data_IF_229381040875
#
_entry.id   IF_229381040875
#
_cell.length_a   1.000
_cell.length_b   1.000
_cell.length_c   1.000
_cell.angle_alpha   90.00
_cell.angle_beta   90.00
_cell.angle_gamma   90.00
#
_symmetry.space_group_name_H-M   'P 1'
#
loop_
_entity.id
_entity.type
_entity.pdbx_description
1 polymer ?
#
# COMPACT_ATOMS: atom_id res chain seq x y z
N UNK A 1 10.78 -33.54 -37.93
CA UNK A 1 9.72 -34.35 -36.88
C UNK A 1 10.29 -33.37 -35.51
N UNK A 2 9.40 -33.14 -34.58
CA UNK A 2 8.86 -31.86 -33.72
C UNK A 2 10.55 -31.44 -32.75
N UNK A 3 10.61 -30.11 -33.21
CA UNK A 3 11.33 -29.20 -32.20
C UNK A 3 10.58 -29.22 -30.50
N UNK A 4 11.41 -29.36 -29.47
CA UNK A 4 10.68 -29.03 -28.21
C UNK A 4 11.55 -28.20 -27.67
N UNK A 5 11.13 -26.70 -27.08
CA UNK A 5 11.69 -25.91 -26.45
C UNK A 5 11.42 -26.13 -25.10
N UNK A 6 12.63 -25.83 -24.04
CA UNK A 6 12.14 -26.37 -22.51
C UNK A 6 12.12 -24.91 -22.37
N UNK A 7 10.77 -24.62 -21.86
CA UNK A 7 10.24 -23.63 -20.74
C UNK A 7 10.66 -23.67 -19.58
N UNK A 8 11.65 -22.94 -18.69
CA UNK A 8 11.27 -23.41 -17.03
C UNK A 8 10.34 -22.72 -16.93
N UNK A 9 9.53 -23.66 -16.18
CA UNK A 9 8.23 -22.90 -15.00
C UNK A 9 8.85 -22.08 -14.15
N UNK A 10 8.39 -21.61 -13.80
CA UNK A 10 8.72 -20.36 -12.26
C UNK A 10 7.48 -21.32 -11.47
N UNK A 11 8.05 -22.04 -10.58
CA UNK A 11 6.47 -22.77 -9.45
C UNK A 11 6.68 -21.83 -8.70
N UNK A 12 6.10 -21.14 -8.45
CA UNK A 12 5.49 -20.29 -7.70
C UNK A 12 4.34 -20.74 -6.69
N UNK A 13 5.09 -21.58 -5.98
CA UNK A 13 4.26 -22.62 -4.77
C UNK A 13 3.46 -21.62 -4.14
N UNK A 14 2.65 -21.19 -3.72
CA UNK A 14 1.62 -20.72 -2.78
C UNK A 14 1.17 -21.31 -1.81
N UNK A 15 1.81 -21.56 -0.59
CA UNK A 15 1.44 -22.22 0.32
C UNK A 15 0.16 -21.56 0.54
N UNK A 16 -1.26 -22.16 0.83
CA UNK A 16 -2.54 -21.51 1.81
C UNK A 16 -2.60 -22.01 2.45
N UNK A 17 -2.84 -22.37 3.83
CA UNK A 17 -3.37 -22.76 4.63
C UNK A 17 -3.19 -24.13 5.60
N UNK A 18 -2.97 -23.92 6.41
CA UNK A 18 -3.34 -24.99 8.05
C UNK A 18 -2.51 -24.08 9.03
N UNK A 19 -2.91 -24.20 10.32
CA UNK A 19 -4.11 -24.41 11.26
C UNK A 19 -3.60 -23.52 12.16
N UNK A 20 -4.90 -23.74 12.73
CA UNK A 20 -4.73 -23.40 14.46
C UNK A 20 -4.33 -23.96 15.29
N UNK A 21 -3.64 -23.82 16.08
CA UNK A 21 -2.94 -24.63 17.32
C UNK A 21 -2.95 -24.18 18.66
N UNK A 22 -4.06 -23.80 19.60
CA UNK A 22 -3.94 -23.35 20.90
C UNK A 22 -2.65 -24.13 21.68
N UNK A 23 -1.92 -23.22 22.19
CA UNK A 23 -1.56 -24.40 23.06
C UNK A 23 -2.40 -23.65 24.54
N UNK A 24 -3.23 -24.69 25.16
CA UNK A 24 -2.89 -24.30 27.20
C UNK A 24 -1.76 -25.44 27.33
N UNK A 25 -1.25 -24.78 28.38
CA UNK A 25 -0.33 -25.43 28.91
C UNK A 25 -1.02 -25.29 30.66
N UNK A 26 -1.64 -25.95 30.74
CA UNK A 26 -1.77 -26.20 32.37
C UNK A 26 -1.08 -27.08 32.64
N UNK A 27 -0.31 -26.77 33.92
CA UNK A 27 -0.04 -27.11 34.87
C UNK A 27 -0.59 -25.82 36.02
N UNK A 28 -1.34 -26.12 36.95
CA UNK A 28 -1.31 -27.60 38.11
C UNK A 28 -0.64 -26.86 39.29
N UNK A 29 -1.77 -26.26 39.91
CA UNK A 29 -1.41 -25.98 41.35
C UNK A 29 -2.89 -25.66 42.02
N UNK A 30 -3.04 -26.70 42.59
CA UNK A 30 -4.05 -26.63 43.82
C UNK A 30 -3.98 -25.47 44.79
N UNK A 31 -4.61 -24.21 45.21
CA UNK A 31 -4.52 -23.81 45.99
C UNK A 31 -6.16 -23.37 46.85
N UNK A 32 -6.53 -24.65 47.49
CA UNK A 32 -7.38 -24.14 48.30
C UNK A 32 -6.79 -23.38 49.05
N UNK A 33 -7.02 -22.20 49.80
CA UNK A 33 -7.76 -21.45 51.01
C UNK A 33 -7.27 -20.05 50.69
N UNK A 34 -8.52 -19.23 51.09
CA UNK A 34 -8.56 -17.76 52.13
C UNK A 34 -8.24 -16.66 50.83
N UNK A 35 -9.54 -15.95 50.69
CA UNK A 35 -9.52 -14.09 50.75
C UNK A 35 -8.64 -13.93 50.60
N UNK A 36 -8.05 -13.43 49.57
CA UNK A 36 -7.03 -12.92 49.50
C UNK A 36 -6.99 -11.66 48.34
N UNK A 37 -7.33 -10.73 48.71
CA UNK A 37 -7.74 -9.16 47.46
C UNK A 37 -6.46 -9.15 47.14
N UNK A 38 -6.13 -10.03 45.46
CA UNK A 38 -5.14 -8.71 44.75
C UNK A 38 -5.67 -7.40 44.13
N UNK A 39 -5.19 -6.77 44.57
CA UNK A 39 -4.89 -5.56 44.65
C UNK A 39 -3.79 -4.56 43.67
N UNK A 40 -3.93 -5.44 42.39
CA UNK A 40 -2.65 -5.10 41.48
C UNK A 40 -2.63 -3.47 41.83
N UNK A 41 -1.38 -3.35 41.80
CA UNK A 41 -1.06 -2.26 42.27
C UNK A 41 -0.74 -1.02 40.73
N UNK A 42 -0.94 0.19 40.65
CA UNK A 42 -1.02 1.09 39.45
C UNK A 42 0.42 0.75 39.07
N UNK A 43 1.32 0.40 39.35
CA UNK A 43 2.80 -0.18 39.00
C UNK A 43 2.89 -0.63 38.07
N UNK A 44 2.23 -2.54 38.88
CA UNK A 44 2.09 -3.77 37.49
C UNK A 44 0.81 -3.61 36.30
N UNK A 45 0.29 -2.52 36.10
CA UNK A 45 -0.80 -2.48 35.34
C UNK A 45 0.32 -1.87 34.22
N UNK A 46 1.21 -0.94 35.00
CA UNK A 46 2.10 -0.53 33.70
C UNK A 46 3.32 -0.82 32.55
N UNK A 47 3.38 -2.39 33.47
CA UNK A 47 4.39 -3.03 33.11
C UNK A 47 3.54 -4.32 31.90
N UNK A 48 2.48 -4.01 31.68
CA UNK A 48 1.74 -4.82 30.24
C UNK A 48 1.82 -3.56 29.10
N UNK A 49 1.70 -2.43 29.28
CA UNK A 49 2.06 -1.97 28.14
C UNK A 49 3.56 -2.04 27.44
N UNK A 50 3.88 -2.07 26.21
CA UNK A 50 5.44 -2.21 25.54
C UNK A 50 6.07 -0.58 26.04
N UNK A 51 6.19 -0.39 27.14
CA UNK A 51 7.34 0.87 27.14
C UNK A 51 6.07 2.56 27.30
N UNK A 52 5.16 2.42 26.86
CA UNK A 52 4.45 4.02 26.98
C UNK A 52 4.00 4.17 27.99
N UNK A 53 4.39 4.96 28.88
CA UNK A 53 4.45 5.40 30.10
C UNK A 53 2.75 6.00 30.09
N UNK A 54 1.88 5.27 30.92
CA UNK A 54 0.33 6.38 31.19
C UNK A 54 0.29 7.56 31.30
N UNK A 55 -0.46 8.23 30.71
CA UNK A 55 -0.41 9.74 30.64
C UNK A 55 -0.78 10.19 32.08
N UNK A 56 -0.61 11.25 32.32
CA UNK A 56 -0.76 11.79 34.07
C UNK A 56 -2.18 12.26 34.00
N UNK A 57 -2.79 11.94 33.27
CA UNK A 57 -4.16 12.42 33.20
C UNK A 57 -4.83 10.94 33.56
N UNK A 58 -4.53 9.70 33.19
CA UNK A 58 -4.74 8.49 33.52
C UNK A 58 -4.30 8.19 35.23
N UNK A 59 -3.37 8.31 35.88
CA UNK A 59 -2.93 8.09 37.06
C UNK A 59 -3.80 9.13 37.86
N UNK A 60 -4.18 10.14 37.37
CA UNK A 60 -4.82 10.79 38.49
C UNK A 60 -6.18 10.15 38.36
N UNK A 61 -6.77 10.04 37.30
CA UNK A 61 -8.03 9.40 37.14
C UNK A 61 -8.12 7.78 37.91
N UNK A 62 -6.97 6.99 37.79
CA UNK A 62 -7.08 5.92 38.94
C UNK A 62 -6.56 6.31 40.27
N UNK A 63 -6.19 7.50 40.85
CA UNK A 63 -6.22 7.95 42.35
C UNK A 63 -7.36 8.55 42.64
N UNK A 64 -7.92 8.97 41.91
CA UNK A 64 -9.66 10.19 42.51
C UNK A 64 -10.47 8.50 42.43
N UNK A 65 -10.31 7.71 41.66
CA UNK A 65 -11.46 6.87 41.95
C UNK A 65 -11.09 5.56 42.97
N UNK A 66 -9.72 5.46 43.55
CA UNK A 66 -10.02 4.80 44.77
C UNK A 66 -10.03 5.75 45.77
N UNK A 67 -10.40 6.59 46.19
CA UNK A 67 -10.69 7.48 46.98
C UNK A 67 -12.36 7.54 47.17
N UNK A 68 -12.93 7.06 45.95
CA UNK A 68 -14.37 6.92 45.85
C UNK A 68 -14.82 5.49 46.55
N UNK A 69 -13.94 5.00 46.22
CA UNK A 69 -14.48 3.47 46.97
C UNK A 69 -14.03 3.06 48.31
N UNK A 70 -13.22 3.91 49.11
CA UNK A 70 -12.96 4.30 50.50
C UNK A 70 -14.30 4.71 51.10
N UNK A 71 -14.79 6.12 50.49
CA UNK A 71 -16.15 6.55 51.10
C UNK A 71 -17.27 6.24 51.30
N UNK A 72 -17.46 5.24 50.03
CA UNK A 72 -18.58 4.50 50.20
C UNK A 72 -18.54 3.55 51.46
N UNK A 73 -17.37 2.90 51.88
CA UNK A 73 -17.12 1.97 52.93
C UNK A 73 -17.80 2.67 53.97
N UNK A 74 -17.55 4.15 54.41
CA UNK A 74 -17.86 4.78 55.68
C UNK A 74 -19.53 4.87 55.95
N UNK A 75 -20.11 4.56 54.89
CA UNK A 75 -21.70 5.15 55.21
C UNK A 75 -22.85 4.10 55.49
N UNK A 76 -22.49 2.94 55.26
CA UNK A 76 -23.19 1.54 56.05
C UNK A 76 -23.41 0.67 56.98
N UNK A 77 -23.90 1.71 58.25
CA UNK A 77 -23.87 1.14 59.33
C UNK A 77 -25.47 0.48 59.50
N UNK A 78 -25.69 -0.40 58.69
CA UNK A 78 -27.05 -1.16 58.79
C UNK A 78 -26.78 -2.81 58.36
N UNK A 79 -26.64 -3.72 59.03
CA UNK A 79 -25.86 -5.32 58.26
C UNK A 79 -27.58 -5.66 58.29
N UNK A 80 -27.91 -6.58 56.87
CA UNK A 80 -28.52 -7.49 56.61
C UNK A 80 -28.13 -7.74 54.84
N UNK A 81 -27.32 -8.45 54.74
CA UNK A 81 -27.25 -8.94 53.23
C UNK A 81 -26.11 -7.94 52.51
N UNK A 82 -24.91 -7.36 52.52
CA UNK A 82 -23.84 -6.87 52.12
C UNK A 82 -23.88 -7.87 51.02
N UNK A 83 -24.85 -7.59 49.61
CA UNK A 83 -24.37 -7.74 48.47
C UNK A 83 -22.54 -6.81 48.35
N UNK A 84 -21.15 -7.59 47.86
CA UNK A 84 -20.11 -7.11 47.48
C UNK A 84 -20.44 -5.36 46.77
N UNK A 85 -19.78 -5.10 46.60
CA UNK A 85 -19.55 -3.60 45.97
C UNK A 85 -19.09 -4.00 44.32
N UNK A 86 -20.11 -3.62 43.59
CA UNK A 86 -19.88 -4.15 41.87
C UNK A 86 -18.40 -3.33 41.89
N UNK A 87 -17.50 -4.53 41.12
CA UNK A 87 -16.15 -3.75 40.73
C UNK A 87 -15.94 -2.54 39.89
N UNK A 88 -15.11 -1.66 39.92
CA UNK A 88 -14.89 -0.61 38.82
C UNK A 88 -14.01 -1.93 37.61
N UNK A 89 -14.29 -1.32 36.16
CA UNK A 89 -13.63 -1.82 35.50
C UNK A 89 -13.70 -0.67 34.26
N UNK A 90 -12.48 -1.05 33.59
CA UNK A 90 -12.75 0.02 32.51
C UNK A 90 -12.98 -0.47 30.42
N UNK A 91 -13.21 0.15 29.63
CA UNK A 91 -13.38 -0.13 28.59
C UNK A 91 -12.83 1.21 27.43
N UNK A 92 -12.02 0.80 26.70
CA UNK A 92 -11.56 1.47 25.39
C UNK A 92 -13.14 1.72 24.53
N UNK A 93 -13.55 3.00 24.06
CA UNK A 93 -14.46 3.10 23.28
C UNK A 93 -14.26 2.63 22.11
N UNK A 94 -14.98 2.01 21.29
CA UNK A 94 -14.82 1.87 19.63
C UNK A 94 -15.41 2.56 18.42
N UNK A 95 -15.28 2.39 17.56
CA UNK A 95 -16.19 3.19 16.80
C UNK A 95 -17.43 2.84 16.57
N UNK A 96 -18.17 4.03 16.68
CA UNK A 96 -19.50 3.33 17.02
C UNK A 96 -20.59 3.93 17.93
N UNK A 97 -19.38 3.31 19.17
CA UNK A 97 -20.21 3.26 20.88
C UNK A 97 -21.01 4.70 20.94
N UNK A 98 -21.49 4.43 22.00
CA UNK A 98 -22.10 5.65 22.59
C UNK A 98 -22.25 5.42 23.81
N UNK A 99 -22.46 6.02 25.67
CA UNK A 99 -22.73 5.68 26.63
C UNK A 99 -24.01 5.45 26.96
N UNK A 100 -24.94 5.42 26.10
CA UNK A 100 -26.36 4.70 25.86
C UNK A 100 -26.13 3.05 25.51
N UNK A 101 -25.27 2.97 24.20
CA UNK A 101 -25.18 1.72 23.84
C UNK A 101 -24.16 0.91 25.23
N UNK A 102 -23.19 1.41 25.46
CA UNK A 102 -22.70 0.44 26.36
C UNK A 102 -22.98 1.08 27.76
N UNK A 103 -23.92 1.51 28.58
CA UNK A 103 -25.19 1.39 29.35
C UNK A 103 -26.39 -0.02 29.53
N UNK A 104 -26.61 0.10 28.26
CA UNK A 104 -27.47 -0.67 27.72
C UNK A 104 -26.82 -2.30 28.11
N UNK A 105 -25.41 -2.28 26.80
CA UNK A 105 -24.88 -3.38 27.21
C UNK A 105 -25.05 -4.13 28.17
N UNK A 106 -23.92 -2.90 29.67
CA UNK A 106 -23.36 -3.42 30.39
C UNK A 106 -24.88 -3.67 31.99
N UNK A 107 -26.27 -3.13 31.38
CA UNK A 107 -27.15 -3.21 32.22
C UNK A 107 -26.70 -2.21 33.44
N UNK A 108 -26.27 -1.18 33.25
CA UNK A 108 -25.67 0.05 33.86
C UNK A 108 -26.90 0.72 33.50
N UNK A 109 -27.15 1.99 34.23
CA UNK A 109 -27.99 3.34 34.44
C UNK A 109 -27.43 4.31 33.60
N UNK A 110 -27.53 4.53 32.60
CA UNK A 110 -27.09 5.80 31.45
C UNK A 110 -26.52 7.07 32.79
N UNK A 111 -27.22 7.76 33.53
CA UNK A 111 -26.94 8.59 33.89
C UNK A 111 -26.09 8.54 35.14
N UNK A 112 -26.12 7.39 35.81
CA UNK A 112 -25.11 6.66 36.44
C UNK A 112 -23.92 6.05 36.13
N UNK A 113 -24.36 5.80 34.84
CA UNK A 113 -22.63 6.24 34.27
C UNK A 113 -22.10 6.97 33.93
N UNK A 114 -22.79 7.91 33.42
CA UNK A 114 -22.09 9.41 33.35
C UNK A 114 -21.53 10.33 34.36
N UNK A 115 -22.26 10.12 35.75
CA UNK A 115 -21.81 10.54 36.71
C UNK A 115 -20.43 9.65 37.53
N UNK A 116 -20.06 8.75 36.86
CA UNK A 116 -18.54 8.21 36.87
C UNK A 116 -18.30 8.41 35.82
N UNK A 117 -18.52 8.95 34.51
CA UNK A 117 -17.43 9.35 33.94
C UNK A 117 -17.95 11.08 33.56
N UNK A 118 -18.06 11.92 34.70
CA UNK A 118 -18.12 13.47 34.60
C UNK A 118 -17.18 14.01 33.39
N UNK A 119 -16.35 13.90 32.91
CA UNK A 119 -14.90 14.49 32.10
C UNK A 119 -15.83 13.68 30.32
N UNK A 120 -16.53 12.78 30.10
CA UNK A 120 -17.00 12.63 28.94
C UNK A 120 -18.79 13.09 29.02
N UNK A 121 -18.56 14.30 28.22
CA UNK A 121 -20.01 15.47 28.14
C UNK A 121 -21.11 14.57 28.28
N UNK A 122 -21.43 14.56 28.57
CA UNK A 122 -23.35 13.95 28.78
C UNK A 122 -23.74 14.25 27.04
N UNK A 123 -23.24 15.28 26.37
CA UNK A 123 -23.97 15.42 25.11
C UNK A 123 -22.86 15.29 24.13
N UNK A 124 -21.76 14.78 24.64
CA UNK A 124 -20.83 14.25 23.29
C UNK A 124 -20.58 12.94 23.12
N UNK A 125 -20.91 12.76 22.01
CA UNK A 125 -20.47 11.39 20.84
C UNK A 125 -19.41 10.67 22.19
N UNK A 126 -18.84 10.02 22.53
CA UNK A 126 -17.60 9.04 22.98
C UNK A 126 -16.86 9.02 21.67
N UNK A 127 -15.71 9.56 21.80
CA UNK A 127 -14.79 9.24 20.81
C UNK A 127 -13.83 8.11 20.65
N UNK A 128 -13.91 7.36 19.68
CA UNK A 128 -12.96 6.16 19.48
C UNK A 128 -11.40 6.41 20.21
N UNK A 129 -11.28 5.62 21.51
CA UNK A 129 -10.35 5.74 22.39
C UNK A 129 -10.28 5.69 23.43
N UNK A 130 -11.55 6.67 23.80
CA UNK A 130 -12.07 7.24 24.88
C UNK A 130 -11.80 6.43 26.10
N UNK A 131 -11.56 6.60 27.44
CA UNK A 131 -12.16 6.06 28.83
C UNK A 131 -13.20 5.71 29.57
N UNK A 132 -14.05 4.33 29.66
CA UNK A 132 -15.66 5.00 30.00
C UNK A 132 -15.47 3.61 30.84
N UNK A 133 -15.47 4.17 32.75
CA UNK A 133 -15.57 3.33 33.66
C UNK A 133 -17.07 2.95 34.03
N UNK A 134 -17.21 1.64 34.40
CA UNK A 134 -18.12 0.60 34.63
C UNK A 134 -18.58 0.52 36.13
N UNK A 135 -19.31 0.88 36.66
CA UNK A 135 -19.48 -0.32 38.10
C UNK A 135 -20.41 -1.22 37.77
N UNK A 136 -19.80 -2.46 37.62
CA UNK A 136 -20.80 -3.38 37.51
C UNK A 136 -20.21 -5.05 37.13
N UNK A 137 -21.14 -5.90 37.34
CA UNK A 137 -20.68 -7.60 37.15
C UNK A 137 -20.30 -8.30 36.06
N UNK A 138 -20.76 -7.54 34.90
CA UNK A 138 -20.82 -7.86 34.07
C UNK A 138 -19.23 -7.89 33.37
N UNK A 139 -18.51 -8.74 32.18
CA UNK A 139 -17.35 -8.68 32.03
C UNK A 139 -16.80 -7.77 30.97
N UNK A 140 -16.66 -6.68 31.51
CA UNK A 140 -16.41 -5.71 30.13
C UNK A 140 -14.97 -6.03 29.44
N UNK A 141 -13.88 -6.96 30.43
CA UNK A 141 -13.12 -7.08 29.72
C UNK A 141 -13.00 -8.46 28.34
N UNK A 142 -14.09 -9.04 28.54
CA UNK A 142 -14.59 -10.32 27.87
C UNK A 142 -15.04 -9.79 26.30
N UNK A 143 -15.96 -8.64 26.75
CA UNK A 143 -16.75 -8.01 25.89
C UNK A 143 -15.86 -7.44 24.70
N UNK A 144 -14.91 -6.25 25.36
CA UNK A 144 -13.84 -5.61 24.57
C UNK A 144 -12.84 -6.43 23.81
N UNK A 145 -12.81 -7.69 24.18
CA UNK A 145 -11.82 -8.46 23.92
C UNK A 145 -12.81 -8.98 22.46
N UNK A 146 -13.80 -9.79 22.53
CA UNK A 146 -14.05 -9.62 21.77
C UNK A 146 -14.65 -8.70 20.59
N UNK A 147 -14.61 -7.43 20.57
CA UNK A 147 -15.35 -6.51 19.90
C UNK A 147 -13.89 -6.22 19.26
N UNK A 148 -12.83 -6.31 20.05
CA UNK A 148 -11.29 -5.90 19.67
C UNK A 148 -10.66 -6.98 18.05
N UNK A 149 -11.21 -8.36 18.25
CA UNK A 149 -11.21 -9.65 17.58
C UNK A 149 -12.17 -9.59 16.76
N UNK A 150 -13.15 -8.95 16.72
CA UNK A 150 -14.26 -8.71 15.49
C UNK A 150 -13.56 -7.78 14.67
N UNK A 151 -13.07 -6.86 15.11
CA UNK A 151 -12.53 -5.34 14.29
C UNK A 151 -11.35 -5.82 13.59
N UNK A 152 -10.58 -6.91 14.32
CA UNK A 152 -9.51 -7.20 13.36
C UNK A 152 -9.63 -8.22 12.46
N UNK A 153 -10.64 -8.99 12.43
CA UNK A 153 -11.46 -10.29 11.58
C UNK A 153 -11.92 -8.97 10.45
N UNK A 154 -12.53 -8.08 10.53
CA UNK A 154 -12.92 -7.06 9.42
C UNK A 154 -11.96 -6.09 8.86
N UNK A 155 -11.19 -6.06 9.28
CA UNK A 155 -9.65 -5.13 8.63
C UNK A 155 -9.17 -6.52 8.24
N UNK A 156 -8.47 -7.67 8.58
CA UNK A 156 -8.04 -8.90 7.86
C UNK A 156 -8.71 -9.03 6.60
N UNK A 157 -10.04 -9.35 6.54
CA UNK A 157 -11.06 -9.83 5.62
C UNK A 157 -11.10 -8.21 4.09
N UNK A 158 -11.22 -6.95 4.88
CA UNK A 158 -11.00 -5.80 3.52
C UNK A 158 -9.90 -5.58 3.36
N UNK A 159 -8.57 -5.68 4.18
CA UNK A 159 -7.41 -6.09 3.32
C UNK A 159 -7.33 -6.75 2.39
N UNK A 160 -7.95 -8.27 2.72
CA UNK A 160 -7.95 -9.38 1.62
C UNK A 160 -8.50 -9.08 0.61
N UNK A 161 -9.51 -8.45 0.57
CA UNK A 161 -10.76 -7.95 -0.65
C UNK A 161 -9.86 -7.19 -1.56
N UNK A 162 -9.09 -6.04 -0.78
CA UNK A 162 -8.31 -4.96 -1.51
C UNK A 162 -7.05 -5.15 -2.15
N UNK A 163 -6.15 -6.80 -1.72
CA UNK A 163 -5.20 -7.32 -2.45
C UNK A 163 -5.85 -7.89 -3.88
N UNK A 164 -6.63 -8.46 -3.57
CA UNK A 164 -7.72 -9.00 -4.65
C UNK A 164 -8.07 -8.44 -5.69
N UNK A 165 -8.58 -6.99 -5.23
CA UNK A 165 -9.33 -6.26 -6.27
C UNK A 165 -7.88 -5.25 -7.16
N UNK A 166 -6.86 -5.10 -6.13
CA UNK A 166 -5.88 -4.99 -6.86
C UNK A 166 -5.03 -5.78 -7.79
N UNK A 167 -4.72 -7.30 -7.42
CA UNK A 167 -4.55 -7.90 -8.52
C UNK A 167 -5.33 -8.06 -9.96
N UNK A 168 -6.84 -8.20 -9.59
CA UNK A 168 -7.60 -8.76 -11.03
C UNK A 168 -7.01 -7.22 -11.71
N UNK A 169 -6.97 -5.84 -11.06
CA UNK A 169 -7.15 -4.55 -12.18
C UNK A 169 -5.64 -4.85 -12.63
N UNK A 170 -4.11 -5.33 -11.91
CA UNK A 170 -3.17 -5.59 -12.46
C UNK A 170 -3.00 -6.39 -13.82
N UNK A 171 -3.88 -7.47 -13.81
CA UNK A 171 -4.35 -8.57 -14.74
C UNK A 171 -5.17 -7.33 -15.81
N UNK A 172 -6.02 -7.01 -15.56
CA UNK A 172 -6.89 -6.19 -16.29
C UNK A 172 -6.22 -5.13 -17.43
N UNK A 173 -5.21 -5.01 -16.95
CA UNK A 173 -4.27 -3.67 -16.98
C UNK A 173 -3.62 -4.91 -18.25
N UNK A 174 -2.58 -5.65 -17.66
CA UNK A 174 -1.28 -6.11 -18.55
C UNK A 174 -2.22 -7.08 -19.83
N UNK A 175 -3.56 -7.69 -19.73
CA UNK A 175 -4.48 -8.53 -20.52
C UNK A 175 -4.57 -7.01 -21.88
N UNK A 176 -4.97 -6.01 -21.07
CA UNK A 176 -5.03 -5.03 -21.92
C UNK A 176 -3.81 -4.36 -22.92
N UNK A 177 -2.66 -4.39 -22.48
CA UNK A 177 -1.67 -4.00 -22.73
C UNK A 177 -1.10 -5.00 -23.94
N UNK A 178 -1.28 -6.51 -23.58
CA UNK A 178 -1.36 -7.40 -24.66
C UNK A 178 -1.81 -7.50 -25.44
N UNK A 179 -3.06 -7.14 -25.46
CA UNK A 179 -4.18 -7.09 -26.92
C UNK A 179 -3.82 -5.76 -27.45
N UNK A 180 -3.32 -4.83 -26.91
CA UNK A 180 -2.98 -3.75 -27.70
C UNK A 180 -1.70 -3.77 -28.59
N UNK A 181 -0.72 -4.93 -27.48
CA UNK A 181 0.63 -4.98 -28.49
C UNK A 181 0.59 -6.12 -29.42
N UNK A 182 -0.80 -6.85 -29.33
CA UNK A 182 -1.09 -7.79 -30.33
C UNK A 182 -1.96 -7.02 -31.23
N UNK A 183 -2.56 -6.50 -30.76
CA UNK A 183 -3.74 -5.37 -32.02
C UNK A 183 -2.50 -4.44 -33.07
N UNK A 184 -1.53 -3.58 -32.32
CA UNK A 184 -0.39 -3.39 -33.15
C UNK A 184 0.14 -4.00 -34.14
N UNK A 185 0.74 -5.44 -33.45
CA UNK A 185 1.38 -7.19 -34.11
C UNK A 185 0.60 -6.87 -35.61
N UNK A 186 -0.55 -7.20 -35.37
CA UNK A 186 -2.06 -7.24 -36.75
C UNK A 186 -1.90 -5.68 -37.64
N UNK A 187 -1.96 -4.43 -37.34
CA UNK A 187 -2.42 -3.13 -37.80
C UNK A 187 -1.00 -3.52 -38.96
N UNK A 188 0.54 -3.85 -38.27
CA UNK A 188 1.59 -4.07 -39.22
C UNK A 188 1.39 -5.16 -39.99
N UNK A 189 0.86 -6.07 -40.18
CA UNK A 189 0.59 -7.32 -40.93
C UNK A 189 -0.39 -6.76 -42.26
N UNK A 190 -0.86 -5.42 -41.92
CA UNK A 190 -1.58 -5.09 -43.84
C UNK A 190 -1.14 -3.82 -44.03
N UNK A 191 -0.01 -3.84 -44.15
CA UNK A 191 1.08 -2.77 -44.65
C UNK A 191 1.77 -4.00 -45.69
N UNK A 192 2.08 -3.65 -46.79
CA UNK A 192 2.54 -4.73 -47.56
C UNK A 192 3.63 -5.60 -46.88
N UNK A 193 4.02 -6.48 -46.21
CA UNK A 193 5.21 -7.28 -46.97
C UNK A 193 6.06 -7.04 -47.34
N UNK A 194 6.84 -5.63 -46.81
CA UNK A 194 8.15 -5.57 -47.50
C UNK A 194 9.06 -6.07 -46.59
N UNK A 195 9.90 -7.51 -46.63
CA UNK A 195 10.94 -7.73 -46.21
C UNK A 195 11.95 -6.53 -46.03
N UNK A 196 12.32 -5.69 -44.88
CA UNK A 196 13.11 -5.13 -44.67
C UNK A 196 14.91 -5.64 -45.63
N UNK A 197 14.50 -5.30 -47.03
CA UNK A 197 16.01 -5.06 -47.94
C UNK A 197 16.74 -4.39 -46.92
N UNK A 198 17.98 -4.67 -46.60
CA UNK A 198 18.28 -3.58 -46.34
C UNK A 198 18.95 -2.55 -47.56
N UNK A 199 18.67 -1.33 -47.88
CA UNK A 199 18.89 -1.04 -49.34
C UNK A 199 20.56 -0.99 -49.28
N UNK A 200 20.56 -1.89 -51.02
CA UNK A 200 22.50 -1.95 -50.96
C UNK A 200 22.93 -0.87 -51.98
N UNK A 201 22.07 0.12 -51.81
CA UNK A 201 22.56 1.58 -52.38
C UNK A 201 22.23 2.56 -51.60
N UNK A 202 23.45 3.37 -50.68
CA UNK A 202 23.67 4.07 -49.81
C UNK A 202 25.07 4.28 -49.04
N UNK A 203 25.69 5.16 -48.68
CA UNK A 203 26.41 5.58 -47.78
C UNK A 203 26.61 4.73 -46.41
N UNK A 204 26.95 3.65 -46.32
CA UNK A 204 26.73 2.99 -44.45
C UNK A 204 27.92 3.97 -43.76
N UNK A 205 27.34 3.97 -42.52
CA UNK A 205 28.25 4.38 -41.24
C UNK A 205 28.24 3.89 -40.06
N UNK A 206 29.17 3.02 -39.68
CA UNK A 206 28.94 2.70 -38.26
C UNK A 206 28.82 3.73 -36.78
N UNK A 207 27.81 3.86 -35.79
CA UNK A 207 27.80 4.61 -35.32
C UNK A 207 27.36 4.18 -34.04
N UNK A 208 27.14 5.09 -32.57
CA UNK A 208 26.72 4.98 -31.46
C UNK A 208 25.61 5.72 -31.22
N UNK A 209 24.43 4.94 -31.27
CA UNK A 209 23.39 5.64 -31.25
C UNK A 209 22.92 5.36 -29.54
N UNK A 210 21.82 6.37 -29.37
CA UNK A 210 21.50 6.66 -28.09
C UNK A 210 19.76 6.77 -28.56
N UNK A 211 18.63 7.01 -27.52
CA UNK A 211 17.78 7.37 -27.34
C UNK A 211 17.10 8.62 -26.95
N UNK A 212 15.86 9.43 -27.30
CA UNK A 212 15.29 10.45 -26.69
C UNK A 212 14.11 10.37 -26.68
N UNK A 213 13.23 11.15 -26.03
CA UNK A 213 12.13 11.36 -26.42
C UNK A 213 11.47 12.59 -25.57
N UNK A 214 10.88 13.58 -26.92
CA UNK A 214 10.02 14.46 -26.46
C UNK A 214 9.49 14.83 -24.55
N UNK A 215 8.89 13.55 -24.75
CA UNK A 215 8.52 13.15 -23.08
C UNK A 215 9.19 13.41 -22.30
N UNK A 216 10.33 13.56 -21.91
CA UNK A 216 11.58 14.11 -21.10
C UNK A 216 11.62 15.45 -20.48
N UNK A 217 11.74 15.58 -18.99
CA UNK A 217 11.42 17.13 -19.02
C UNK A 217 12.34 17.70 -19.50
N UNK A 218 12.12 18.93 -19.79
CA UNK A 218 12.95 19.92 -20.13
C UNK A 218 13.26 19.69 -21.85
N UNK A 219 13.14 18.83 -22.64
CA UNK A 219 12.36 18.51 -24.34
C UNK A 219 11.77 19.25 -25.17
N UNK A 220 11.82 19.69 -25.96
CA UNK A 220 10.94 20.38 -27.07
C UNK A 220 10.67 19.49 -27.90
N UNK A 221 9.16 19.33 -28.56
CA UNK A 221 8.91 18.12 -29.41
C UNK A 221 8.95 18.52 -30.58
N UNK A 222 10.11 19.75 -31.00
CA UNK A 222 10.42 20.24 -32.45
C UNK A 222 12.04 19.89 -32.74
N UNK A 223 11.84 19.37 -33.76
CA UNK A 223 13.57 19.39 -34.25
C UNK A 223 14.16 20.24 -34.48
N UNK A 224 15.46 20.35 -34.96
CA UNK A 224 16.57 21.34 -35.10
C UNK A 224 15.64 22.02 -37.00
N UNK A 225 15.11 20.90 -37.71
CA UNK A 225 14.35 21.45 -39.14
C UNK A 225 13.16 21.74 -38.77
N UNK A 226 12.66 21.79 -37.45
CA UNK A 226 11.30 22.11 -37.27
C UNK A 226 10.12 20.99 -37.39
N UNK A 227 10.58 19.83 -37.48
CA UNK A 227 9.67 18.77 -37.20
C UNK A 227 8.99 18.51 -36.00
N UNK A 228 8.01 18.54 -35.63
CA UNK A 228 6.97 18.30 -35.13
C UNK A 228 6.80 16.86 -34.57
N UNK A 229 7.79 16.24 -33.37
CA UNK A 229 7.91 14.53 -33.03
C UNK A 229 6.56 14.05 -32.68
N UNK A 230 5.55 14.94 -32.57
CA UNK A 230 4.08 14.26 -32.36
C UNK A 230 3.30 13.84 -33.15
N UNK A 231 3.55 14.51 -34.45
CA UNK A 231 3.35 14.08 -35.89
C UNK A 231 3.84 13.28 -36.47
N UNK A 232 5.10 13.29 -36.91
CA UNK A 232 6.27 12.40 -37.30
C UNK A 232 7.77 12.23 -36.27
N UNK A 233 7.33 11.01 -35.60
CA UNK A 233 8.15 10.63 -35.20
C UNK A 233 9.35 10.01 -35.44
N UNK A 234 9.29 9.90 -36.77
CA UNK A 234 10.43 9.24 -37.50
C UNK A 234 11.56 9.95 -37.91
N UNK A 235 12.37 10.71 -36.69
CA UNK A 235 13.60 11.72 -36.65
C UNK A 235 14.51 11.04 -36.27
N UNK A 236 16.03 11.56 -36.48
CA UNK A 236 17.28 10.91 -35.75
C UNK A 236 17.81 12.65 -35.44
N UNK A 237 18.71 12.84 -34.53
CA UNK A 237 19.78 13.45 -34.56
C UNK A 237 20.99 13.29 -34.43
N UNK A 238 21.69 13.73 -35.41
CA UNK A 238 23.04 13.68 -36.32
C UNK A 238 24.03 14.64 -35.90
N UNK A 239 25.48 14.25 -36.16
CA UNK A 239 26.34 15.18 -36.56
C UNK A 239 25.93 15.68 -37.95
N UNK A 240 26.19 17.17 -38.46
CA UNK A 240 25.33 16.91 -40.14
C UNK A 240 26.81 17.11 -41.06
N UNK A 241 28.10 16.96 -40.16
CA UNK A 241 29.22 16.68 -40.98
C UNK A 241 29.54 15.16 -41.43
N UNK A 242 29.20 13.92 -40.57
CA UNK A 242 28.84 12.88 -40.98
C UNK A 242 27.62 12.10 -41.62
N UNK A 243 26.49 12.80 -41.37
CA UNK A 243 24.79 12.38 -41.68
C UNK A 243 24.43 13.61 -42.60
N UNK A 244 24.29 14.13 -43.58
CA UNK A 244 23.81 15.84 -43.82
C UNK A 244 22.43 15.43 -43.53
N UNK A 245 22.04 16.55 -42.28
CA UNK A 245 21.25 17.18 -42.27
C UNK A 245 19.60 17.51 -43.09
N UNK A 246 18.69 16.43 -43.05
CA UNK A 246 17.84 16.63 -43.97
C UNK A 246 17.88 15.19 -44.87
N UNK A 247 18.58 14.08 -44.68
CA UNK A 247 18.93 12.94 -45.60
C UNK A 247 18.10 11.83 -44.73
N UNK A 248 16.94 11.25 -45.75
CA UNK A 248 16.61 9.98 -44.96
C UNK A 248 17.65 9.30 -45.01
N UNK A 249 17.46 8.27 -44.06
CA UNK A 249 18.31 7.00 -43.07
C UNK A 249 17.41 5.82 -42.94
N UNK A 250 18.37 5.22 -43.19
CA UNK A 250 17.87 3.50 -42.56
C UNK A 250 18.55 3.14 -41.75
N UNK A 251 18.42 3.18 -40.01
CA UNK A 251 18.81 2.71 -38.82
C UNK A 251 18.65 1.18 -38.45
N UNK A 252 19.73 0.48 -38.87
CA UNK A 252 19.52 -0.96 -38.40
C UNK A 252 18.90 -1.28 -36.91
N UNK A 253 17.67 -1.81 -36.46
CA UNK A 253 16.93 -2.04 -36.02
C UNK A 253 16.16 -0.85 -35.00
N UNK A 254 15.88 -0.03 -36.07
CA UNK A 254 15.13 1.11 -35.48
C UNK A 254 14.21 1.26 -36.99
N UNK A 255 14.51 1.69 -38.25
CA UNK A 255 13.56 1.74 -39.26
C UNK A 255 14.42 2.77 -40.22
N UNK A 256 13.30 3.02 -41.12
CA UNK A 256 13.64 4.75 -41.96
C UNK A 256 13.39 5.72 -40.78
N UNK A 257 14.34 6.80 -41.56
CA UNK A 257 14.35 8.17 -40.38
C UNK A 257 14.60 9.20 -40.91
N UNK A 258 14.03 10.19 -40.81
CA UNK A 258 14.66 11.46 -41.26
C UNK A 258 16.22 11.91 -40.19
N UNK A 259 17.02 12.74 -40.86
CA UNK A 259 18.00 13.27 -40.17
C UNK A 259 17.70 14.86 -39.96
N UNK A 260 16.77 14.89 -39.04
CA UNK A 260 16.23 16.14 -38.65
C UNK A 260 16.57 16.93 -37.71
N UNK A 261 17.47 16.03 -36.95
CA UNK A 261 17.74 17.31 -35.25
C UNK A 261 19.35 17.22 -35.30
N UNK A 262 19.58 18.32 -34.26
CA UNK A 262 20.89 18.16 -33.84
C UNK A 262 20.96 18.04 -32.42
N UNK A 263 22.06 17.77 -31.87
CA UNK A 263 22.31 18.07 -30.39
C UNK A 263 23.57 18.30 -30.01
N UNK A 264 24.07 19.12 -28.86
CA UNK A 264 25.56 19.67 -28.64
C UNK A 264 26.46 18.52 -28.14
N UNK A 265 25.51 17.38 -27.97
CA UNK A 265 26.11 16.04 -27.54
C UNK A 265 26.13 14.71 -28.49
N UNK A 266 25.26 15.16 -29.68
CA UNK A 266 25.83 14.20 -31.09
C UNK A 266 26.46 15.07 -32.13
N UNK A 267 27.87 13.81 -31.57
CA UNK A 267 29.15 14.51 -32.70
C UNK A 267 30.30 13.38 -32.94
N UNK A 268 30.51 13.49 -34.23
CA UNK A 268 31.03 12.25 -35.18
C UNK A 268 30.11 11.60 -35.41
N UNK A 269 30.32 10.03 -35.54
CA UNK A 269 29.86 8.74 -35.18
C UNK A 269 29.02 8.69 -34.09
N UNK A 270 28.12 9.54 -33.83
CA UNK A 270 27.29 9.42 -32.83
C UNK A 270 25.96 9.93 -33.37
N UNK A 271 24.37 9.36 -33.11
CA UNK A 271 23.43 9.43 -33.58
C UNK A 271 22.13 9.04 -32.02
N UNK A 272 21.01 9.85 -31.71
CA UNK A 272 20.24 9.78 -31.14
C UNK A 272 18.95 9.53 -31.58
N UNK A 273 18.57 8.34 -31.64
CA UNK A 273 17.03 8.11 -32.29
C UNK A 273 16.15 8.54 -30.73
N UNK A 274 14.66 8.60 -32.21
CA UNK A 274 13.56 8.94 -31.35
C UNK A 274 12.41 8.81 -30.84
N UNK A 275 12.08 8.30 -29.67
CA UNK A 275 10.95 7.59 -29.49
C UNK A 275 9.87 8.55 -29.17
N UNK A 276 8.56 8.14 -29.02
CA UNK A 276 6.93 8.48 -28.37
C UNK A 276 7.03 8.28 -26.65
N UNK A 277 8.13 7.86 -26.43
CA UNK A 277 7.94 7.55 -24.63
C UNK A 277 9.58 7.19 -24.54
N UNK A 278 9.52 7.73 -23.01
CA UNK A 278 10.56 7.05 -22.44
C UNK A 278 10.77 5.99 -22.01
N UNK A 279 10.13 4.79 -21.71
CA UNK A 279 10.16 3.48 -21.67
C UNK A 279 10.72 2.99 -23.02
N UNK A 280 10.27 3.25 -24.21
CA UNK A 280 10.89 2.98 -25.35
C UNK A 280 12.38 3.37 -25.70
N UNK A 281 12.64 4.39 -24.51
CA UNK A 281 14.39 4.90 -25.22
C UNK A 281 14.80 4.05 -23.90
N UNK A 282 14.66 3.14 -22.59
CA UNK A 282 15.52 2.51 -21.88
C UNK A 282 15.14 0.94 -22.55
N UNK A 283 14.32 1.12 -23.40
CA UNK A 283 14.18 -0.13 -24.04
C UNK A 283 15.45 -0.40 -25.16
N UNK A 284 15.47 0.53 -26.18
CA UNK A 284 16.68 0.90 -26.75
C UNK A 284 18.36 0.73 -26.30
N UNK A 285 18.47 1.57 -25.19
CA UNK A 285 19.30 1.69 -24.36
C UNK A 285 20.81 2.22 -25.52
N UNK A 286 21.89 2.05 -25.21
CA UNK A 286 23.19 2.32 -26.08
C UNK A 286 23.83 1.22 -26.60
N UNK A 287 23.84 1.82 -27.99
CA UNK A 287 24.41 0.42 -28.76
C UNK A 287 24.50 0.64 -30.31
N UNK A 288 25.70 0.02 -30.58
CA UNK A 288 26.06 0.27 -32.23
C UNK A 288 25.65 0.18 -33.22
N UNK A 289 24.96 0.78 -34.28
CA UNK A 289 24.26 0.57 -35.16
C UNK A 289 24.69 0.94 -36.20
N UNK A 290 24.54 0.24 -37.61
CA UNK A 290 25.04 0.67 -38.90
C UNK A 290 23.61 1.25 -39.30
N UNK A 291 24.17 2.73 -40.01
CA UNK A 291 23.32 3.64 -40.62
C UNK A 291 23.63 3.91 -42.31
N UNK A 292 22.53 3.71 -42.88
CA UNK A 292 22.72 3.51 -44.67
C UNK A 292 21.73 4.95 -44.78
N UNK A 293 22.80 5.83 -45.24
CA UNK A 293 22.40 7.24 -46.06
C UNK A 293 21.71 6.81 -47.39
N UNK A 294 20.67 7.33 -47.57
CA UNK A 294 19.59 7.10 -48.64
C UNK A 294 19.94 8.08 -49.77
N UNK A 295 18.92 9.36 -49.62
CA UNK A 295 19.12 10.61 -49.88
C UNK A 295 19.62 12.04 -49.42
#
# INVERSE_FOLDING_TARGET
MRKTIVSAAVVGMLAIGASVSTVFAATGETVSDKNETQTNTVTEIGQLFNGETPDQSFETKMVNLNELTATEKMNNKDSKGVKEPKPLVSYTVQKGDTLESLAATFEVDANELHKWNQEVDAATVVEPGQIVVFKTYHDVAAYQAQREAEVAAQEAEAQAAAEQAAQEEAEAQAQEVAAQEEAQAQQQATAPVGTPVAPTSGTTVTVSASAYSYAQPGLSSFTSLGIDLSVNPQVIAVDPSVIPLGSRVYVEGYGEAIAGDTGGAISGNRIDVHFSSVAACYGWGMRTVQVTILD
#
